data_IF_665864586058
#
_entry.id   IF_665864586058
#
_cell.length_a   1.000
_cell.length_b   1.000
_cell.length_c   1.000
_cell.angle_alpha   90.00
_cell.angle_beta   90.00
_cell.angle_gamma   90.00
#
_symmetry.space_group_name_H-M   'P 1'
#
loop_
_entity.id
_entity.type
_entity.pdbx_description
1 polymer ?
#
# COMPACT_ATOMS: atom_id res chain seq x y z
N UNK A 1 -22.00 0.53 26.48
CA UNK A 1 -22.59 -0.70 25.59
C UNK A 1 -22.43 -0.86 24.63
N UNK A 2 -22.13 -0.72 23.71
CA UNK A 2 -21.82 -1.33 21.98
C UNK A 2 -20.39 -1.43 22.17
N UNK A 3 -20.42 -3.59 21.91
CA UNK A 3 -19.36 -4.16 21.37
C UNK A 3 -19.66 -4.81 19.88
N UNK A 4 -19.90 -3.27 19.30
CA UNK A 4 -20.55 -3.70 17.89
C UNK A 4 -19.05 -3.68 16.93
N UNK A 5 -18.44 -3.19 17.62
CA UNK A 5 -16.80 -2.58 16.58
C UNK A 5 -15.72 -3.50 16.68
N UNK A 6 -16.18 -4.35 17.11
CA UNK A 6 -14.49 -5.34 17.19
C UNK A 6 -15.21 -6.82 16.84
N UNK A 7 -16.57 -6.39 16.96
CA UNK A 7 -17.25 -8.27 16.08
C UNK A 7 -17.32 -8.15 14.53
N UNK A 8 -17.11 -6.91 14.35
CA UNK A 8 -17.23 -6.70 12.94
C UNK A 8 -16.27 -7.70 12.15
N UNK A 9 -14.95 -7.47 12.78
CA UNK A 9 -13.75 -7.64 11.94
C UNK A 9 -14.05 -9.59 11.70
N UNK A 10 -14.32 -10.16 13.20
CA UNK A 10 -14.26 -11.82 12.86
C UNK A 10 -15.24 -12.04 12.00
N UNK A 11 -16.47 -10.97 11.48
CA UNK A 11 -17.50 -11.58 11.13
C UNK A 11 -17.18 -11.92 9.28
N UNK A 12 -16.62 -11.42 8.70
CA UNK A 12 -16.70 -11.40 6.76
C UNK A 12 -16.64 -12.78 6.83
N UNK A 13 -15.51 -14.00 7.30
CA UNK A 13 -15.45 -15.13 7.13
C UNK A 13 -16.00 -16.01 7.98
N UNK A 14 -16.95 -15.38 8.99
CA UNK A 14 -18.14 -16.34 9.79
C UNK A 14 -19.20 -16.06 9.54
N UNK A 15 -19.41 -14.79 8.65
CA UNK A 15 -20.52 -14.58 8.05
C UNK A 15 -20.61 -14.42 6.20
N UNK A 16 -19.66 -15.35 5.78
CA UNK A 16 -19.48 -16.20 5.30
C UNK A 16 -19.85 -17.86 5.46
N UNK A 17 -19.45 -17.94 6.86
CA UNK A 17 -20.22 -19.22 7.33
C UNK A 17 -21.30 -19.31 7.51
N UNK A 18 -22.24 -18.09 7.71
CA UNK A 18 -23.81 -18.20 8.50
C UNK A 18 -24.51 -17.84 6.58
N UNK A 19 -24.26 -16.86 5.90
CA UNK A 19 -24.73 -16.36 4.99
C UNK A 19 -24.74 -17.18 3.89
N UNK A 20 -23.75 -18.29 3.87
CA UNK A 20 -23.18 -19.39 2.46
C UNK A 20 -23.62 -20.67 2.90
N UNK A 21 -24.43 -20.84 4.04
CA UNK A 21 -24.09 -22.47 4.69
C UNK A 21 -22.58 -22.98 4.77
N UNK A 22 -21.76 -22.28 4.94
CA UNK A 22 -20.37 -22.72 4.64
C UNK A 22 -19.90 -22.80 6.19
N UNK A 23 -19.88 -24.81 5.88
CA UNK A 23 -18.34 -25.01 7.14
C UNK A 23 -17.52 -25.29 5.84
N UNK A 24 -16.43 -24.34 5.89
CA UNK A 24 -15.10 -25.33 5.14
C UNK A 24 -14.98 -25.87 6.50
N UNK A 25 -14.87 -27.34 6.47
CA UNK A 25 -14.62 -28.49 6.81
C UNK A 25 -12.97 -28.08 6.98
N UNK A 26 -12.63 -28.50 7.93
CA UNK A 26 -10.87 -27.98 8.41
C UNK A 26 -10.01 -28.49 7.34
N UNK A 27 -10.20 -29.61 6.52
CA UNK A 27 -9.79 -30.15 4.97
C UNK A 27 -9.18 -29.04 3.80
N UNK A 28 -10.27 -28.37 3.92
CA UNK A 28 -10.34 -27.43 2.53
C UNK A 28 -9.48 -25.77 3.07
N UNK A 29 -9.53 -25.61 4.73
CA UNK A 29 -8.25 -24.74 5.29
C UNK A 29 -6.95 -25.40 4.78
N UNK A 30 -7.23 -26.41 5.52
CA UNK A 30 -5.69 -27.40 5.40
C UNK A 30 -5.00 -27.59 3.50
N UNK A 31 -5.79 -27.95 2.81
CA UNK A 31 -5.51 -27.88 1.51
C UNK A 31 -5.07 -26.39 1.00
N UNK A 32 -5.74 -25.69 1.67
CA UNK A 32 -5.36 -23.83 1.12
C UNK A 32 -3.98 -23.55 1.49
N UNK A 33 -3.75 -24.00 2.79
CA UNK A 33 -2.22 -23.93 3.41
C UNK A 33 -1.17 -25.01 2.70
N UNK A 34 -1.61 -26.05 2.29
CA UNK A 34 -0.57 -26.75 1.59
C UNK A 34 -0.34 -26.30 0.31
N UNK A 35 -1.43 -26.14 0.09
CA UNK A 35 -1.11 -24.83 -1.78
C UNK A 35 0.07 -23.99 -1.57
N UNK A 36 -0.87 -22.62 -0.44
CA UNK A 36 -0.02 -21.77 -0.01
C UNK A 36 2.00 -22.31 -0.02
N UNK A 37 2.01 -23.24 1.11
CA UNK A 37 3.32 -23.66 1.47
C UNK A 37 4.40 -24.19 0.12
N UNK A 38 3.31 -24.70 -1.07
CA UNK A 38 3.90 -25.45 -1.87
C UNK A 38 4.18 -23.87 -3.21
N UNK A 39 3.67 -23.13 -3.24
CA UNK A 39 3.95 -21.63 -3.88
C UNK A 39 4.63 -20.97 -2.99
N UNK A 40 4.77 -21.05 -1.72
CA UNK A 40 6.09 -20.46 -1.07
C UNK A 40 7.16 -20.62 -0.77
N UNK A 41 7.54 -22.44 -1.35
CA UNK A 41 8.74 -22.79 -1.83
C UNK A 41 9.27 -22.48 -3.30
N UNK A 42 8.14 -21.99 -4.04
CA UNK A 42 8.71 -21.55 -5.24
C UNK A 42 9.15 -20.38 -5.33
N UNK A 43 8.60 -19.45 -4.30
CA UNK A 43 8.91 -17.80 -3.95
C UNK A 43 10.41 -17.85 -3.62
N UNK A 44 10.85 -18.80 -2.40
CA UNK A 44 11.51 -18.79 -2.01
C UNK A 44 12.88 -19.17 -2.74
N UNK A 45 12.70 -20.02 -3.67
CA UNK A 45 13.36 -20.86 -4.67
C UNK A 45 13.69 -19.21 -6.03
N UNK A 46 12.52 -18.92 -6.34
CA UNK A 46 12.98 -17.67 -7.26
C UNK A 46 13.77 -16.63 -6.40
N UNK A 47 13.54 -16.25 -5.19
CA UNK A 47 14.47 -14.93 -4.40
C UNK A 47 16.08 -15.66 -4.75
N UNK A 48 15.78 -17.12 -4.41
CA UNK A 48 17.68 -17.12 -4.64
C UNK A 48 18.34 -17.07 -5.92
N UNK A 49 16.92 -17.89 -7.02
CA UNK A 49 17.79 -17.61 -8.35
C UNK A 49 18.00 -15.63 -8.72
N UNK A 50 17.05 -14.58 -7.76
CA UNK A 50 17.39 -13.91 -8.51
C UNK A 50 16.55 -13.47 -9.45
N UNK A 51 15.50 -13.97 -9.38
CA UNK A 51 13.91 -13.77 -9.73
C UNK A 51 12.94 -13.37 -9.46
N UNK A 52 13.04 -11.99 -8.03
CA UNK A 52 12.46 -11.58 -7.51
C UNK A 52 12.45 -10.32 -8.17
N UNK A 53 10.85 -9.41 -8.53
CA UNK A 53 10.95 -7.95 -9.18
C UNK A 53 9.58 -7.21 -8.52
N UNK A 54 9.76 -6.23 -7.83
CA UNK A 54 9.44 -5.30 -7.12
C UNK A 54 8.85 -4.40 -8.28
N UNK A 55 7.31 -3.93 -8.10
CA UNK A 55 6.65 -2.85 -8.79
C UNK A 55 6.19 -2.33 -8.13
N UNK A 56 6.85 -0.73 -7.93
CA UNK A 56 6.73 -0.01 -6.46
C UNK A 56 6.18 1.85 -7.08
N UNK A 57 5.46 2.42 -6.29
CA UNK A 57 5.87 3.87 -6.61
C UNK A 57 6.26 4.62 -5.89
N UNK A 58 7.78 4.32 -5.35
CA UNK A 58 8.75 4.76 -4.62
C UNK A 58 8.35 5.59 -3.18
N UNK A 59 7.66 5.38 -2.93
CA UNK A 59 7.16 5.52 -1.79
C UNK A 59 8.01 5.76 -0.07
N UNK A 60 7.89 6.11 0.73
CA UNK A 60 8.13 6.14 2.35
C UNK A 60 8.10 4.08 2.73
N UNK A 61 6.73 3.85 2.21
CA UNK A 61 6.26 2.58 2.78
C UNK A 61 7.25 1.10 2.07
N UNK A 62 7.37 1.50 0.43
CA UNK A 62 8.12 0.83 -0.61
C UNK A 62 9.43 0.80 0.30
N UNK A 63 10.25 2.13 0.47
CA UNK A 63 11.63 2.12 1.41
C UNK A 63 11.75 1.41 2.60
N UNK A 64 10.83 1.14 2.85
CA UNK A 64 10.80 0.47 4.24
C UNK A 64 10.76 -0.56 3.88
N UNK A 65 9.96 -1.48 3.24
CA UNK A 65 9.93 -2.48 2.96
C UNK A 65 11.03 -2.95 2.20
N UNK A 66 11.45 -2.71 1.46
CA UNK A 66 12.90 -2.63 0.67
C UNK A 66 13.98 -2.58 1.91
N UNK A 67 13.74 -1.87 2.99
CA UNK A 67 15.01 -1.88 4.37
C UNK A 67 14.93 -3.15 4.49
N UNK A 68 13.65 -3.83 4.75
CA UNK A 68 13.18 -5.15 5.40
C UNK A 68 13.86 -6.11 4.79
N UNK A 69 13.64 -6.61 3.30
CA UNK A 69 14.62 -7.31 2.90
C UNK A 69 16.33 -7.38 2.58
N UNK A 70 16.42 -5.83 3.08
CA UNK A 70 18.25 -6.14 2.70
C UNK A 70 18.39 -6.11 3.92
N UNK A 71 17.94 -6.25 5.11
CA UNK A 71 18.44 -6.64 6.52
C UNK A 71 18.41 -8.29 6.12
N UNK A 72 17.85 -8.88 5.46
CA UNK A 72 17.96 -9.92 5.20
C UNK A 72 18.88 -10.68 3.90
N UNK A 73 19.60 -9.69 3.38
CA UNK A 73 20.12 -9.68 2.60
C UNK A 73 19.56 -10.39 1.16
N UNK A 74 18.46 -9.85 0.48
CA UNK A 74 17.40 -9.59 0.06
C UNK A 74 17.16 -8.09 -0.78
N UNK A 75 17.78 -8.10 -2.20
CA UNK A 75 17.06 -7.61 -2.79
C UNK A 75 16.52 -8.14 -4.48
N UNK A 76 15.67 -7.45 -5.24
CA UNK A 76 15.08 -7.67 -5.99
C UNK A 76 15.77 -7.32 -6.82
N UNK A 77 15.90 -8.48 -8.38
CA UNK A 77 16.93 -8.41 -9.33
C UNK A 77 16.65 -7.19 -9.88
N UNK A 78 15.00 -6.42 -10.42
CA UNK A 78 14.64 -6.16 -11.03
C UNK A 78 13.21 -5.06 -10.50
N UNK A 79 13.44 -3.94 -10.46
CA UNK A 79 12.20 -2.71 -9.24
C UNK A 79 11.81 -1.82 -11.13
N UNK A 80 10.89 -2.20 -11.05
CA UNK A 80 9.76 -1.52 -11.89
C UNK A 80 9.11 0.05 -11.40
N UNK A 81 8.76 0.94 -11.43
CA UNK A 81 8.56 2.19 -11.17
C UNK A 81 7.05 2.70 -11.60
N UNK A 82 5.93 2.76 -11.05
CA UNK A 82 5.22 2.78 -11.64
C UNK A 82 4.59 4.35 -11.11
N UNK A 83 3.68 5.04 -11.92
CA UNK A 83 3.12 6.51 -11.70
C UNK A 83 3.93 7.83 -11.67
N UNK A 84 3.20 8.85 -11.39
CA UNK A 84 3.80 10.53 -10.76
C UNK A 84 5.13 10.50 -11.78
N UNK A 85 5.94 11.61 -11.09
CA UNK A 85 7.19 11.64 -12.00
C UNK A 85 8.24 10.96 -11.97
N UNK A 86 8.37 9.99 -12.95
CA UNK A 86 8.92 9.47 -13.33
C UNK A 86 10.29 9.80 -13.14
N UNK A 87 11.10 10.65 -13.32
CA UNK A 87 12.54 11.21 -13.45
C UNK A 87 12.85 11.14 -12.19
N UNK A 88 11.57 11.94 -11.37
CA UNK A 88 12.29 12.34 -10.18
C UNK A 88 11.59 11.07 -8.91
N UNK A 89 10.87 10.13 -9.10
CA UNK A 89 11.09 8.71 -8.70
C UNK A 89 12.17 7.79 -8.74
N UNK A 90 12.78 8.06 -9.87
CA UNK A 90 13.44 7.15 -10.73
C UNK A 90 14.99 7.31 -9.82
N UNK A 91 15.35 9.38 -9.59
CA UNK A 91 16.63 9.67 -9.02
C UNK A 91 16.28 9.29 -7.17
N UNK A 92 15.26 9.43 -6.82
CA UNK A 92 15.08 8.87 -5.31
C UNK A 92 15.49 7.60 -5.07
N UNK A 93 14.63 7.00 -6.06
CA UNK A 93 14.63 5.62 -5.73
C UNK A 93 15.99 5.24 -5.56
N UNK A 94 16.95 5.67 -7.37
CA UNK A 94 18.50 5.10 -7.07
C UNK A 94 19.08 5.70 -6.08
N UNK A 95 19.05 6.95 -5.12
CA UNK A 95 19.96 7.38 -4.13
C UNK A 95 19.49 6.02 -2.96
N UNK A 96 18.28 6.09 -3.19
CA UNK A 96 17.59 5.01 -1.41
C UNK A 96 18.67 3.79 -2.04
N UNK A 97 18.53 3.12 -3.25
CA UNK A 97 18.98 1.65 -3.15
C UNK A 97 20.42 1.58 -3.39
N UNK A 98 21.00 2.90 -3.46
CA UNK A 98 22.68 3.14 -3.51
C UNK A 98 23.22 3.11 -2.30
N UNK A 99 22.09 3.99 -1.26
CA UNK A 99 22.88 3.92 0.48
C UNK A 99 22.57 2.67 0.93
N UNK A 100 21.25 1.85 0.42
CA UNK A 100 21.06 0.65 0.97
C UNK A 100 22.58 -0.61 0.52
N UNK A 101 22.94 -0.41 -1.21
CA UNK A 101 23.86 -1.05 -1.83
C UNK A 101 25.26 -1.13 -0.60
N UNK A 102 25.31 0.46 -0.22
CA UNK A 102 26.72 0.34 -0.01
C UNK A 102 26.81 0.26 2.15
N UNK A 103 25.73 0.26 2.59
CA UNK A 103 25.30 -0.06 3.62
C UNK A 103 25.78 -1.71 4.03
N UNK A 104 24.83 -2.37 3.33
CA UNK A 104 24.66 -3.49 3.49
C UNK A 104 25.04 -4.36 2.15
N UNK A 105 25.67 -5.75 2.29
CA UNK A 105 26.48 -6.64 1.01
C UNK A 105 25.44 -7.02 -0.03
N UNK A 106 24.69 -6.31 -0.56
CA UNK A 106 23.22 -6.72 -1.55
C UNK A 106 24.03 -5.95 -3.00
N UNK A 107 23.80 -6.71 -3.79
CA UNK A 107 23.47 -5.79 -5.19
C UNK A 107 22.42 -4.98 -5.40
N UNK A 108 22.61 -4.27 -5.89
CA UNK A 108 21.75 -2.99 -6.17
C UNK A 108 20.37 -3.74 -7.48
N UNK A 109 19.59 -3.60 -6.99
CA UNK A 109 18.76 -3.97 -8.29
C UNK A 109 18.64 -3.12 -9.48
N UNK A 110 18.28 -3.77 -10.69
CA UNK A 110 18.16 -2.89 -11.69
C UNK A 110 17.12 -2.26 -11.93
N UNK A 111 17.14 -0.46 -11.51
CA UNK A 111 15.68 0.28 -11.47
C UNK A 111 15.45 1.06 -12.93
N UNK A 112 13.91 0.46 -13.12
CA UNK A 112 13.27 1.02 -14.37
C UNK A 112 12.22 1.66 -14.47
N UNK A 113 11.40 2.44 -15.47
CA UNK A 113 10.44 2.57 -15.13
C UNK A 113 9.63 2.04 -16.07
N UNK A 114 8.35 1.47 -15.53
CA UNK A 114 7.26 0.83 -16.44
C UNK A 114 6.17 1.90 -16.75
N UNK A 115 6.09 3.01 -15.90
CA UNK A 115 4.23 3.95 -16.36
C UNK A 115 4.87 5.33 -15.21
N UNK A 116 5.11 6.33 -16.28
CA UNK A 116 4.88 7.45 -15.45
C UNK A 116 3.61 8.49 -15.61
N UNK A 117 3.62 9.39 -14.80
CA UNK A 117 2.23 10.27 -14.97
C UNK A 117 2.62 11.50 -16.46
N UNK A 118 2.37 11.45 -16.86
CA UNK A 118 2.02 12.68 -18.17
C UNK A 118 1.64 13.64 -17.88
N UNK A 119 0.03 14.34 -16.72
CA UNK A 119 -0.23 15.07 -16.57
C UNK A 119 -0.59 15.11 -15.36
N UNK A 120 -0.68 16.92 -14.61
CA UNK A 120 -0.88 16.65 -13.27
C UNK A 120 -2.09 16.34 -12.54
N UNK A 121 -3.14 16.28 -14.26
CA UNK A 121 -4.44 15.38 -13.37
C UNK A 121 -4.53 14.04 -13.25
N UNK A 122 -3.58 13.22 -13.75
CA UNK A 122 -3.62 11.73 -13.38
C UNK A 122 -2.95 11.73 -12.29
N UNK A 123 -2.03 12.53 -11.55
CA UNK A 123 -1.29 12.39 -10.59
C UNK A 123 -2.58 12.69 -9.31
N UNK A 124 -2.02 11.87 -8.21
CA UNK A 124 -2.59 11.62 -6.84
C UNK A 124 -1.78 12.54 -6.02
N UNK A 125 -2.46 13.03 -4.66
CA UNK A 125 -1.91 14.17 -4.22
C UNK A 125 -0.21 13.80 -3.25
N UNK A 126 0.19 12.65 -2.97
CA UNK A 126 1.68 12.33 -2.63
C UNK A 126 2.26 12.51 -3.88
N UNK A 127 2.49 12.00 -4.73
CA UNK A 127 2.94 12.26 -6.19
C UNK A 127 4.10 13.55 -5.58
N UNK A 128 2.83 14.52 -5.77
CA UNK A 128 3.25 16.23 -5.31
C UNK A 128 4.40 16.13 -3.69
N UNK A 129 3.99 14.75 -2.86
CA UNK A 129 5.50 15.13 -1.54
C UNK A 129 6.57 14.26 -2.07
N UNK A 130 6.56 13.97 -3.49
CA UNK A 130 7.54 12.88 -4.01
C UNK A 130 9.11 13.62 -3.89
N UNK A 131 10.41 13.29 -3.77
CA UNK A 131 11.91 13.41 -4.04
C UNK A 131 11.41 14.92 -2.68
N UNK A 132 10.52 15.22 -2.39
CA UNK A 132 11.24 16.43 -1.09
C UNK A 132 12.52 16.35 -0.28
N UNK A 133 13.65 15.16 -0.61
CA UNK A 133 14.75 14.63 -0.10
C UNK A 133 15.35 15.15 -0.80
N UNK A 134 14.94 16.18 -2.41
CA UNK A 134 16.20 16.98 -3.07
C UNK A 134 16.22 18.65 -2.73
N UNK A 135 17.00 18.96 -3.41
CA UNK A 135 16.33 20.81 -3.09
C UNK A 135 15.44 21.23 -3.93
N UNK A 136 14.43 22.21 -3.59
CA UNK A 136 14.16 22.37 -4.49
C UNK A 136 13.76 22.83 -6.02
N UNK A 137 14.49 23.26 -6.28
CA UNK A 137 15.09 23.51 -7.44
C UNK A 137 15.43 22.53 -8.44
N UNK A 138 16.22 21.72 -7.87
CA UNK A 138 16.28 20.06 -8.71
C UNK A 138 15.33 19.18 -8.49
N UNK A 139 14.09 19.07 -7.49
CA UNK A 139 13.09 18.66 -7.23
C UNK A 139 12.05 19.07 -8.63
N UNK A 140 12.49 20.53 -8.37
CA UNK A 140 11.41 21.20 -9.63
C UNK A 140 11.53 20.52 -11.38
N UNK A 141 12.95 20.93 -11.68
CA UNK A 141 13.36 20.54 -12.71
C UNK A 141 13.51 19.00 -13.29
N UNK A 142 13.26 17.55 -12.27
CA UNK A 142 13.18 16.26 -12.06
C UNK A 142 11.52 16.75 -12.70
N UNK A 143 10.60 17.01 -12.17
CA UNK A 143 9.44 17.55 -12.19
C UNK A 143 9.01 17.94 -13.67
N UNK A 144 9.76 18.87 -14.42
CA UNK A 144 9.48 19.25 -15.40
C UNK A 144 10.03 18.43 -16.75
N UNK A 145 10.80 17.91 -16.27
CA UNK A 145 11.48 16.41 -17.40
C UNK A 145 10.39 15.34 -17.57
N UNK A 146 10.66 15.59 -16.31
CA UNK A 146 9.16 14.12 -16.59
C UNK A 146 8.11 14.00 -17.20
N UNK A 147 7.61 15.26 -17.85
CA UNK A 147 6.18 16.09 -17.95
C UNK A 147 6.86 16.17 -19.53
N UNK A 148 8.01 16.91 -19.98
CA UNK A 148 8.12 17.51 -21.11
C UNK A 148 9.02 16.50 -22.51
N UNK A 149 9.68 15.08 -21.54
CA UNK A 149 10.44 14.08 -22.46
C UNK A 149 9.72 13.02 -23.07
N UNK A 150 8.67 13.10 -23.60
CA UNK A 150 7.94 11.76 -24.23
C UNK A 150 8.85 10.90 -24.76
N UNK A 151 9.75 11.39 -25.76
CA UNK A 151 10.09 10.42 -26.82
C UNK A 151 11.17 9.57 -26.05
N UNK A 152 12.03 9.66 -25.05
CA UNK A 152 13.01 9.45 -24.00
C UNK A 152 12.39 8.61 -23.20
N UNK A 153 10.80 9.18 -22.51
CA UNK A 153 10.09 8.33 -21.61
C UNK A 153 9.76 6.95 -22.72
N UNK A 154 8.99 7.38 -23.75
CA UNK A 154 8.73 6.02 -24.10
C UNK A 154 9.87 5.06 -24.54
N UNK A 155 10.60 5.44 -24.62
CA UNK A 155 12.13 4.47 -24.98
C UNK A 155 12.43 3.71 -23.37
N UNK A 156 12.35 4.43 -22.40
CA UNK A 156 13.03 4.15 -21.15
C UNK A 156 11.76 2.85 -20.55
N UNK A 157 10.34 3.18 -21.37
CA UNK A 157 9.00 2.27 -20.72
C UNK A 157 9.46 0.91 -22.13
N UNK A 158 9.44 1.14 -23.19
CA UNK A 158 9.72 0.18 -24.15
C UNK A 158 11.07 -1.01 -23.63
N UNK A 159 12.21 -0.30 -23.00
CA UNK A 159 13.29 -1.07 -22.53
C UNK A 159 13.37 -1.90 -21.11
N UNK A 160 11.89 -1.17 -20.33
CA UNK A 160 11.87 -1.62 -19.13
C UNK A 160 10.69 -2.62 -19.42
N UNK A 161 10.00 -2.45 -20.56
CA UNK A 161 8.95 -4.01 -21.05
C UNK A 161 9.70 -5.27 -21.50
N UNK A 162 10.65 -4.51 -22.12
CA UNK A 162 11.61 -5.98 -22.56
C UNK A 162 12.58 -6.58 -21.64
N UNK A 163 12.66 -5.94 -20.70
CA UNK A 163 14.02 -6.39 -19.34
C UNK A 163 12.87 -7.43 -18.85
N UNK A 164 11.67 -6.72 -18.70
CA UNK A 164 10.69 -7.64 -17.71
C UNK A 164 10.60 -9.29 -18.22
N UNK A 165 10.31 -8.70 -19.63
CA UNK A 165 10.27 -10.04 -20.80
C UNK A 165 11.48 -11.08 -20.54
N UNK A 166 12.45 -10.55 -21.18
CA UNK A 166 13.66 -11.44 -20.28
C UNK A 166 13.88 -12.40 -19.38
N UNK A 167 13.57 -11.47 -18.34
CA UNK A 167 13.74 -12.22 -17.12
C UNK A 167 12.49 -13.38 -16.89
N UNK A 168 11.14 -12.88 -17.37
CA UNK A 168 10.25 -13.56 -17.50
C UNK A 168 10.21 -15.12 -18.24
N UNK A 169 10.75 -14.83 -19.20
CA UNK A 169 11.33 -15.94 -20.56
C UNK A 169 12.19 -17.32 -19.49
N UNK A 170 13.38 -16.42 -19.24
CA UNK A 170 14.66 -16.98 -18.94
C UNK A 170 14.57 -17.45 -17.47
N UNK A 171 13.31 -17.34 -16.68
CA UNK A 171 13.48 -17.76 -15.13
C UNK A 171 12.50 -19.09 -15.35
N UNK A 172 13.34 -20.24 -14.41
CA UNK A 172 11.79 -21.18 -14.00
C UNK A 172 10.59 -20.72 -13.48
N UNK A 173 10.62 -19.85 -12.50
CA UNK A 173 9.72 -19.19 -11.27
C UNK A 173 10.32 -17.76 -11.45
N UNK A 174 9.20 -16.85 -11.30
CA UNK A 174 9.48 -15.13 -10.88
C UNK A 174 8.84 -15.04 -10.02
N UNK A 175 8.63 -14.52 -9.01
CA UNK A 175 7.91 -13.50 -8.06
C UNK A 175 7.89 -11.90 -8.48
N UNK A 176 6.51 -11.60 -8.76
CA UNK A 176 6.32 -10.11 -8.97
C UNK A 176 5.75 -9.30 -7.86
N UNK A 177 6.71 -8.54 -6.48
CA UNK A 177 5.90 -8.15 -5.64
C UNK A 177 5.04 -6.63 -6.06
N UNK A 178 3.56 -6.92 -6.14
CA UNK A 178 3.24 -5.34 -6.58
C UNK A 178 2.59 -4.62 -5.52
N UNK A 179 3.48 -3.43 -5.33
CA UNK A 179 3.04 -2.05 -4.27
C UNK A 179 2.11 -1.26 -4.71
N UNK A 180 2.38 -1.19 -6.15
CA UNK A 180 1.02 -0.10 -7.10
C UNK A 180 0.36 -0.47 -7.59
N UNK A 181 -0.30 0.55 -8.44
CA UNK A 181 -1.73 -0.08 -9.50
C UNK A 181 -0.28 -1.00 -10.36
N UNK A 182 -0.76 -2.24 -11.16
CA UNK A 182 -0.50 -2.93 -12.27
C UNK A 182 -0.30 -2.41 -13.40
N UNK A 183 -0.28 -1.37 -13.21
CA UNK A 183 -0.33 -0.62 -14.95
C UNK A 183 0.78 -1.48 -16.20
N UNK A 184 -0.03 -1.72 -16.55
CA UNK A 184 0.87 -2.58 -18.45
C UNK A 184 1.26 -3.93 -17.54
N UNK A 185 1.21 -4.34 -16.27
CA UNK A 185 1.87 -5.71 -15.75
C UNK A 185 1.24 -6.91 -16.90
N UNK A 186 -0.08 -6.42 -17.18
CA UNK A 186 -0.87 -8.28 -17.70
C UNK A 186 -0.65 -8.12 -18.89
N UNK A 187 -0.61 -7.25 -19.59
CA UNK A 187 -0.18 -7.43 -21.16
C UNK A 187 1.17 -7.92 -21.17
N UNK A 188 2.20 -7.76 -20.32
CA UNK A 188 3.56 -8.65 -20.04
C UNK A 188 3.68 -9.88 -20.16
N UNK A 189 2.78 -10.31 -18.88
CA UNK A 189 2.80 -11.24 -18.47
C UNK A 189 1.79 -12.51 -19.68
N UNK A 190 1.23 -11.61 -20.36
CA UNK A 190 0.13 -12.78 -20.86
C UNK A 190 0.98 -13.34 -22.09
N UNK A 191 1.91 -12.59 -22.61
CA UNK A 191 2.72 -13.41 -23.88
C UNK A 191 3.85 -14.09 -23.66
N UNK A 192 3.83 -14.10 -22.69
CA UNK A 192 4.98 -15.08 -21.47
C UNK A 192 4.23 -16.53 -21.56
N UNK A 193 5.49 -17.94 -22.35
CA UNK A 193 4.86 -19.24 -22.54
C UNK A 193 4.33 -19.50 -21.18
N UNK A 194 3.56 -20.67 -20.92
CA UNK A 194 2.97 -21.16 -19.36
C UNK A 194 3.26 -20.57 -18.42
N UNK A 195 2.77 -19.18 -18.26
CA UNK A 195 2.94 -17.62 -17.69
C UNK A 195 2.38 -18.33 -16.00
N UNK A 196 0.95 -19.16 -16.43
CA UNK A 196 0.38 -19.60 -15.09
C UNK A 196 1.05 -20.33 -14.05
N UNK A 197 2.25 -21.79 -14.74
CA UNK A 197 3.29 -22.13 -14.32
C UNK A 197 4.45 -21.62 -13.85
N UNK A 198 5.03 -20.54 -14.09
CA UNK A 198 6.15 -19.49 -13.97
C UNK A 198 6.24 -18.30 -13.22
N UNK A 199 4.76 -17.91 -12.72
CA UNK A 199 4.72 -16.56 -12.10
C UNK A 199 3.66 -16.28 -10.87
N UNK A 200 4.54 -15.85 -10.05
CA UNK A 200 3.11 -15.56 -8.78
C UNK A 200 3.32 -14.15 -8.35
N UNK A 201 2.17 -13.64 -8.14
CA UNK A 201 2.36 -11.93 -7.64
C UNK A 201 1.95 -12.17 -6.18
N UNK A 202 2.77 -11.58 -5.37
CA UNK A 202 2.59 -11.18 -3.96
C UNK A 202 1.76 -9.85 -4.31
N UNK A 203 0.52 -9.17 -4.12
CA UNK A 203 -0.23 -8.30 -4.34
C UNK A 203 -0.68 -7.58 -2.68
N UNK A 204 0.24 -6.15 -2.74
CA UNK A 204 -0.09 -5.58 -1.13
C UNK A 204 -1.35 -4.84 -1.18
N UNK A 205 -2.54 -4.71 -0.27
CA UNK A 205 -3.67 -4.35 -0.33
C UNK A 205 -4.50 -4.15 -1.78
N UNK A 206 -4.59 -4.79 -2.38
CA UNK A 206 -5.59 -4.38 -4.11
C UNK A 206 -6.87 -4.23 -3.28
N UNK A 207 -7.59 -5.13 -2.12
CA UNK A 207 -8.72 -5.57 -1.65
C UNK A 207 -8.59 -5.39 0.14
N UNK A 208 -9.75 -4.80 0.40
CA UNK A 208 -9.99 -4.41 1.47
C UNK A 208 -11.61 -4.63 2.52
N UNK A 209 -11.71 -5.29 3.55
CA UNK A 209 -12.60 -5.62 4.96
C UNK A 209 -13.77 -4.02 4.41
N UNK A 210 -15.22 -4.15 3.66
CA UNK A 210 -15.94 -3.11 4.06
C UNK A 210 -16.92 -3.42 5.02
N UNK A 211 -17.58 -2.05 5.52
CA UNK A 211 -18.05 -2.72 6.84
C UNK A 211 -19.67 -3.41 6.78
N UNK A 212 -20.46 -3.71 5.49
CA UNK A 212 -21.65 -3.85 4.62
C UNK A 212 -21.15 -5.43 4.65
N UNK A 213 -19.61 -6.06 4.22
CA UNK A 213 -19.36 -7.31 4.53
C UNK A 213 -18.94 -7.17 2.60
N UNK A 214 -17.77 -8.31 2.24
CA UNK A 214 -16.77 -8.22 1.22
C UNK A 214 -16.13 -7.51 1.20
N UNK A 215 -15.85 -7.49 -0.09
CA UNK A 215 -14.09 -6.66 -0.21
C UNK A 215 -14.01 -5.45 -1.27
N UNK A 216 -14.06 -4.36 -0.55
CA UNK A 216 -13.73 -2.94 -1.48
C UNK A 216 -12.36 -2.48 -1.91
N UNK A 217 -12.49 -2.21 -3.52
CA UNK A 217 -11.22 -1.81 -4.14
C UNK A 217 -10.35 -0.60 -2.93
N UNK A 218 -9.44 -0.67 -2.67
CA UNK A 218 -8.21 -0.16 -1.96
C UNK A 218 -7.15 0.62 -2.88
N UNK A 219 -6.38 1.57 -2.42
CA UNK A 219 -5.42 2.21 -3.01
C UNK A 219 -5.14 2.18 -4.26
N UNK A 220 -4.70 1.41 -4.63
CA UNK A 220 -3.52 0.08 -5.59
C UNK A 220 -4.42 -0.30 -6.53
N UNK A 221 -5.61 -0.43 -6.45
CA UNK A 221 -6.49 -0.86 -7.63
C UNK A 221 -7.15 0.01 -8.08
N UNK A 222 -7.82 1.25 -7.62
CA UNK A 222 -8.52 1.81 -7.97
C UNK A 222 -7.48 3.06 -8.80
N UNK A 223 -6.66 2.93 -9.22
CA UNK A 223 -5.41 3.87 -9.39
C UNK A 223 -5.07 3.46 -10.65
N UNK A 224 -5.58 2.00 -11.31
CA UNK A 224 -5.74 1.57 -12.59
C UNK A 224 -6.44 0.57 -12.43
N UNK A 225 -8.09 0.87 -12.35
CA UNK A 225 -9.07 -0.29 -12.56
C UNK A 225 -8.80 -1.14 -13.59
N UNK A 226 -8.30 -1.23 -14.33
CA UNK A 226 -8.46 -1.66 -15.96
C UNK A 226 -7.31 -2.68 -15.93
N UNK A 227 -5.65 -2.42 -15.60
CA UNK A 227 -5.09 -3.39 -15.30
C UNK A 227 -5.04 -4.20 -14.14
N UNK A 228 -5.46 -3.86 -13.08
CA UNK A 228 -6.03 -4.44 -12.29
C UNK A 228 -7.54 -5.51 -12.28
N UNK A 229 -8.16 -5.07 -13.19
CA UNK A 229 -8.93 -6.41 -13.69
C UNK A 229 -8.24 -7.24 -14.68
N UNK A 230 -7.57 -6.78 -15.41
CA UNK A 230 -6.49 -7.85 -16.13
C UNK A 230 -5.63 -8.16 -15.68
N UNK A 231 -4.94 -8.26 -14.44
CA UNK A 231 -4.05 -9.12 -13.60
C UNK A 231 -4.53 -10.14 -13.41
N UNK A 232 -6.52 -9.50 -12.33
CA UNK A 232 -6.72 -11.04 -12.04
C UNK A 232 -7.26 -11.89 -12.85
N UNK A 233 -7.56 -11.12 -14.15
CA UNK A 233 -8.16 -12.30 -15.56
C UNK A 233 -7.12 -12.96 -15.33
N UNK A 234 -5.85 -12.66 -15.36
CA UNK A 234 -4.27 -14.24 -16.19
C UNK A 234 -4.98 -14.93 -15.31
N UNK A 235 -5.64 -15.34 -14.42
CA UNK A 235 -5.25 -16.76 -13.54
C UNK A 235 -4.06 -17.28 -12.83
N UNK A 236 -3.21 -16.25 -12.75
CA UNK A 236 -1.82 -16.23 -12.51
C UNK A 236 -1.81 -16.79 -10.48
N UNK A 237 -1.09 -17.63 -9.68
CA UNK A 237 -1.06 -17.28 -8.37
C UNK A 237 -1.15 -16.09 -8.36
N UNK A 238 -1.84 -15.40 -6.97
CA UNK A 238 -1.67 -14.36 -6.18
C UNK A 238 -2.39 -14.17 -4.74
N UNK A 239 -1.16 -13.93 -4.19
CA UNK A 239 -1.02 -13.87 -2.62
C UNK A 239 -1.45 -12.68 -2.07
N UNK A 240 -2.50 -12.31 -1.35
CA UNK A 240 -2.97 -11.16 -1.19
C UNK A 240 -2.47 -10.95 0.56
N UNK A 241 -1.31 -9.62 0.61
CA UNK A 241 -0.67 -9.31 1.66
C UNK A 241 -1.42 -7.66 1.98
N UNK A 242 -2.71 -8.27 2.81
CA UNK A 242 -3.54 -7.33 3.59
C UNK A 242 -3.43 -7.06 5.22
N UNK A 243 -3.13 -6.35 6.07
CA UNK A 243 -2.53 -6.03 7.35
C UNK A 243 -4.57 -6.11 7.65
N UNK A 244 -5.00 -5.84 6.96
CA UNK A 244 -6.63 -5.22 7.54
C UNK A 244 -7.56 -6.99 7.46
N UNK A 245 -7.43 -7.35 6.01
CA UNK A 245 -7.86 -9.03 6.09
C UNK A 245 -6.80 -10.03 7.11
N UNK A 246 -5.82 -9.99 7.19
CA UNK A 246 -5.03 -11.10 7.58
C UNK A 246 -5.26 -10.44 9.31
N UNK A 247 -6.10 -9.77 9.86
CA UNK A 247 -6.62 -9.41 11.24
C UNK A 247 -4.98 -9.25 12.06
N UNK A 248 -4.57 -8.54 11.44
CA UNK A 248 -3.02 -7.59 11.77
C UNK A 248 -3.11 -7.29 13.13
N UNK A 249 -2.82 -7.19 14.23
CA UNK A 249 -2.90 -6.11 15.47
C UNK A 249 -1.79 -4.74 14.80
N UNK A 250 -0.45 -5.19 14.01
CA UNK A 250 0.02 -3.84 13.71
C UNK A 250 -0.82 -3.66 12.28
N UNK A 251 -1.28 -2.18 12.50
CA UNK A 251 -2.16 -1.88 11.01
C UNK A 251 -1.98 -0.17 10.81
N UNK A 252 -1.21 -0.13 11.62
CA UNK A 252 -0.57 2.03 11.57
C UNK A 252 0.61 1.59 12.12
N UNK A 253 1.68 2.27 11.68
CA UNK A 253 2.86 3.25 12.60
C UNK A 253 3.05 4.27 12.65
N UNK A 254 2.75 4.59 14.13
CA UNK A 254 2.84 5.25 14.74
C UNK A 254 3.81 5.69 15.86
N UNK A 255 4.12 6.28 16.43
CA UNK A 255 5.63 6.51 17.86
C UNK A 255 4.47 6.16 18.90
N UNK A 256 5.02 5.38 19.62
CA UNK A 256 4.53 4.92 20.96
C UNK A 256 4.33 6.04 21.96
N UNK A 257 5.19 7.42 21.78
CA UNK A 257 4.49 8.57 22.77
C UNK A 257 3.72 9.44 22.12
N UNK A 258 3.23 8.97 21.15
CA UNK A 258 1.88 10.12 20.07
C UNK A 258 0.88 8.62 19.64
N UNK A 259 1.39 7.55 20.26
CA UNK A 259 -0.07 6.77 20.21
C UNK A 259 -1.06 6.74 20.74
N UNK A 260 -0.84 7.46 21.88
CA UNK A 260 -2.22 8.25 22.81
C UNK A 260 -3.23 9.45 22.27
N UNK A 261 -1.83 10.62 21.57
CA UNK A 261 -2.93 11.53 20.80
C UNK A 261 -3.64 10.77 19.46
N UNK A 262 -3.04 10.26 19.03
CA UNK A 262 -3.28 9.31 17.53
C UNK A 262 -4.80 8.69 17.93
N UNK A 263 -4.63 7.95 19.14
CA UNK A 263 -6.44 7.15 19.59
C UNK A 263 -7.23 7.99 19.57
N UNK A 264 -7.23 9.60 20.30
CA UNK A 264 -8.00 10.15 20.59
C UNK A 264 -9.02 11.04 19.73
N UNK A 265 -7.95 11.21 18.53
CA UNK A 265 -8.28 12.03 17.14
C UNK A 265 -8.80 10.80 16.11
N UNK A 266 -8.24 9.41 16.36
CA UNK A 266 -7.85 8.86 14.85
C UNK A 266 -8.78 7.73 14.71
N UNK A 267 -10.10 7.37 15.94
CA UNK A 267 -10.49 6.04 16.02
C UNK A 267 -10.00 4.79 15.83
N UNK A 268 -9.15 5.13 16.22
CA UNK A 268 -7.99 3.46 16.27
C UNK A 268 -7.95 3.03 17.56
N UNK A 269 -8.64 1.82 17.74
CA UNK A 269 -8.67 1.15 18.82
C UNK A 269 -7.99 -0.42 18.82
N UNK A 270 -7.22 -0.39 17.78
CA UNK A 270 -6.64 -1.98 18.03
C UNK A 270 -5.62 -1.32 19.27
N UNK A 271 -4.66 -2.60 19.59
CA UNK A 271 -3.76 -2.75 20.36
C UNK A 271 -2.76 -2.22 20.79
N UNK A 272 -1.90 -2.25 19.79
CA UNK A 272 -0.67 -1.89 19.01
C UNK A 272 -0.34 -0.43 19.85
N UNK A 273 0.80 -0.44 20.38
CA UNK A 273 1.21 0.35 21.40
C UNK A 273 1.79 1.73 20.23
N UNK A 274 2.36 0.91 19.24
CA UNK A 274 2.88 2.20 18.05
C UNK A 274 5.16 1.77 18.39
N UNK A 275 5.50 2.15 17.39
CA UNK A 275 7.10 2.29 17.68
C UNK A 275 7.47 3.07 18.53
N UNK A 276 9.27 2.71 19.60
CA UNK A 276 9.72 3.40 19.70
C UNK A 276 10.61 4.03 18.62
N UNK A 277 11.13 5.41 18.59
CA UNK A 277 12.31 6.13 18.19
C UNK A 277 11.22 6.78 17.02
N UNK A 278 10.37 6.98 16.37
CA UNK A 278 9.21 7.20 15.30
C UNK A 278 9.39 8.22 14.74
N UNK A 279 9.27 9.10 16.13
CA UNK A 279 9.30 10.21 15.87
C UNK A 279 10.25 11.10 15.94
N UNK A 280 11.64 9.99 15.84
CA UNK A 280 13.07 10.79 15.95
C UNK A 280 13.48 10.38 14.64
N UNK A 281 13.08 9.83 13.69
CA UNK A 281 13.87 9.94 12.23
C UNK A 281 13.91 11.29 11.50
N UNK A 282 14.61 11.76 11.60
CA UNK A 282 14.91 13.31 10.78
C UNK A 282 15.75 13.39 9.27
N UNK A 283 15.03 14.01 8.85
CA UNK A 283 16.52 14.59 7.46
C UNK A 283 17.45 14.78 7.59
N UNK A 284 18.28 15.00 8.79
CA UNK A 284 19.49 15.10 9.33
C UNK A 284 20.42 13.76 9.74
N UNK A 285 19.30 12.95 9.51
CA UNK A 285 20.21 11.21 10.27
C UNK A 285 20.28 10.11 8.99
N UNK A 286 20.23 10.63 7.75
CA UNK A 286 20.87 9.95 6.34
C UNK A 286 20.10 10.12 5.17
N UNK A 287 20.49 9.28 4.55
CA UNK A 287 19.97 9.62 2.92
C UNK A 287 17.96 8.92 2.84
N UNK A 288 18.15 7.99 3.47
CA UNK A 288 17.34 7.25 3.50
C UNK A 288 15.96 8.04 4.72
N UNK A 289 16.53 8.46 5.58
CA UNK A 289 15.75 9.71 6.76
C UNK A 289 15.48 10.78 5.98
N UNK A 290 16.03 11.20 5.34
CA UNK A 290 15.74 12.27 4.34
C UNK A 290 14.74 12.32 3.57
N UNK A 291 14.62 10.92 2.81
CA UNK A 291 13.38 11.04 1.75
C UNK A 291 12.10 10.65 2.56
N UNK A 292 12.15 9.69 3.60
CA UNK A 292 11.19 9.13 4.38
C UNK A 292 10.56 10.37 5.08
N UNK A 293 11.53 11.09 6.01
CA UNK A 293 10.56 12.33 6.57
C UNK A 293 10.76 13.37 5.97
N UNK A 294 11.17 13.89 4.52
CA UNK A 294 10.95 14.88 3.97
C UNK A 294 9.15 14.44 3.52
N UNK A 295 9.57 13.22 2.92
CA UNK A 295 7.77 13.31 1.96
C UNK A 295 6.96 12.71 2.74
N UNK A 296 7.26 12.18 4.18
CA UNK A 296 6.20 12.12 5.16
C UNK A 296 5.49 13.57 5.63
N UNK A 297 6.67 14.79 5.87
CA UNK A 297 5.92 15.97 6.41
C UNK A 297 5.18 16.95 5.18
N UNK A 298 5.87 16.69 4.01
CA UNK A 298 4.92 17.34 2.64
C UNK A 298 3.32 16.79 2.26
N UNK A 299 3.53 15.61 2.46
CA UNK A 299 2.26 15.25 2.25
C UNK A 299 1.42 15.38 3.46
N UNK A 300 1.52 15.12 4.65
CA UNK A 300 1.03 15.88 5.90
C UNK A 300 0.15 16.95 5.32
N UNK A 301 1.10 18.06 5.04
CA UNK A 301 0.81 19.64 4.92
C UNK A 301 -0.34 19.32 3.67
N UNK A 302 0.17 18.66 2.45
CA UNK A 302 -0.85 18.90 1.12
C UNK A 302 -1.70 18.60 1.80
N UNK A 303 -2.40 17.23 2.64
CA UNK A 303 -3.05 17.00 2.83
C UNK A 303 -4.38 17.80 3.88
N UNK A 304 -3.43 18.21 4.93
CA UNK A 304 -4.15 19.20 5.65
C UNK A 304 -4.87 20.08 4.88
N UNK A 305 -3.82 20.83 4.00
CA UNK A 305 -4.03 22.49 3.03
C UNK A 305 -5.36 21.41 2.20
N UNK A 306 -5.10 20.58 1.35
CA UNK A 306 -6.07 20.38 0.73
C UNK A 306 -7.81 20.24 1.55
N UNK A 307 -8.16 19.94 2.54
CA UNK A 307 -8.81 19.38 3.92
C UNK A 307 -9.91 20.63 4.25
N UNK A 308 -8.59 21.58 4.29
CA UNK A 308 -9.22 23.06 4.87
C UNK A 308 -9.02 24.46 3.47
N UNK A 309 -9.12 24.03 2.54
CA UNK A 309 -9.75 24.21 1.54
C UNK A 309 -10.76 23.85 0.96
N UNK A 310 -11.42 23.08 1.47
CA UNK A 310 -12.48 21.90 0.95
C UNK A 310 -13.62 22.49 1.95
N UNK A 311 -13.28 22.66 3.38
CA UNK A 311 -13.85 23.20 4.55
C UNK A 311 -14.39 24.03 4.07
N UNK A 312 -13.53 25.08 3.46
CA UNK A 312 -13.75 26.53 3.25
C UNK A 312 -14.32 27.04 1.39
N UNK A 313 -14.28 25.86 1.00
CA UNK A 313 -15.30 25.62 -0.14
C UNK A 313 -17.06 25.17 -0.13
N UNK A 314 -17.08 24.16 1.01
CA UNK A 314 -17.76 23.80 1.27
C UNK A 314 -18.86 25.55 2.19
N UNK A 315 -18.15 25.82 3.53
CA UNK A 315 -18.88 26.90 3.83
C UNK A 315 -18.98 27.79 3.40
N UNK A 316 -18.52 28.35 2.60
CA UNK A 316 -18.99 29.18 1.07
C UNK A 316 -20.37 28.82 0.31
N UNK A 317 -20.29 27.84 -0.34
CA UNK A 317 -21.44 26.99 -0.81
C UNK A 317 -22.15 26.94 -0.01
N UNK A 318 -22.41 26.77 1.34
CA UNK A 318 -23.70 26.39 1.82
C UNK A 318 -24.41 27.83 2.33
N UNK A 319 -23.21 28.85 2.68
CA UNK A 319 -23.66 30.57 3.02
C UNK A 319 -24.40 31.03 1.56
N UNK A 320 -23.51 31.02 0.50
CA UNK A 320 -24.23 31.47 -0.64
C UNK A 320 -26.12 30.61 -0.98
N UNK A 321 -25.78 29.30 -0.31
CA UNK A 321 -27.05 28.54 -1.19
C UNK A 321 -27.94 29.53 0.26
N UNK A 322 -27.93 29.47 1.56
CA UNK A 322 -28.55 30.01 2.36
C UNK A 322 -28.81 31.44 1.69
N UNK A 323 -28.06 32.35 1.97
CA UNK A 323 -28.39 33.50 0.87
C UNK A 323 -29.61 33.62 -0.16
N UNK A 324 -29.00 32.42 -1.40
CA UNK A 324 -30.15 32.67 -2.24
C UNK A 324 -31.46 32.13 -2.03
N UNK A 325 -31.62 31.34 -0.78
CA UNK A 325 -33.21 30.99 -0.27
C UNK A 325 -33.43 31.60 0.86
N UNK A 326 -33.06 33.11 1.18
CA UNK A 326 -33.43 33.39 1.99
C UNK A 326 -34.92 34.19 2.66
N UNK A 327 -35.72 33.78 1.17
CA UNK A 327 -37.19 34.03 1.25
C UNK A 327 -38.13 32.80 1.44
N UNK A 328 -37.49 31.41 1.40
CA UNK A 328 -38.00 30.82 1.12
C UNK A 328 -37.37 29.66 2.82
N UNK A 329 -37.22 29.87 4.02
CA UNK A 329 -37.17 29.15 5.05
C UNK A 329 -37.38 27.95 5.15
N UNK A 330 -38.40 27.85 4.58
CA UNK A 330 -39.24 26.58 5.12
C UNK A 330 -39.42 25.38 4.15
N UNK A 331 -38.94 25.45 3.00
CA UNK A 331 -38.94 24.41 1.85
C UNK A 331 -38.30 22.66 2.23
N UNK A 332 -38.91 21.95 1.91
CA UNK A 332 -38.17 20.64 1.72
C UNK A 332 -36.89 20.31 1.35
N UNK A 333 -36.70 20.94 0.08
CA UNK A 333 -35.72 21.33 -0.42
C UNK A 333 -34.84 22.22 0.14
N UNK A 334 -34.93 23.24 0.78
CA UNK A 334 -33.78 23.68 1.86
C UNK A 334 -32.84 22.89 2.41
N UNK A 335 -34.36 22.20 3.04
CA UNK A 335 -33.89 21.19 4.85
C UNK A 335 -32.74 20.02 3.98
N UNK A 336 -33.15 19.81 2.60
CA UNK A 336 -32.65 18.47 2.29
C UNK A 336 -30.97 18.82 2.03
N UNK A 337 -31.57 20.10 1.44
CA UNK A 337 -29.84 20.56 0.75
C UNK A 337 -28.81 20.79 1.91
N UNK A 338 -29.27 21.27 3.16
CA UNK A 338 -28.74 21.86 4.50
C UNK A 338 -28.74 20.58 5.12
N UNK A 339 -29.17 19.31 4.92
CA UNK A 339 -28.80 17.88 5.76
C UNK A 339 -27.64 17.69 4.79
N UNK A 340 -27.56 17.57 3.65
CA UNK A 340 -26.52 17.11 2.51
C UNK A 340 -24.46 17.95 2.96
N UNK A 341 -25.62 19.27 3.08
CA UNK A 341 -24.14 20.31 3.77
C UNK A 341 -23.54 20.03 4.89
N UNK A 342 -24.13 19.05 5.82
CA UNK A 342 -23.85 18.81 7.15
C UNK A 342 -23.44 17.41 6.89
N UNK A 343 -23.88 16.96 5.89
CA UNK A 343 -22.97 14.98 5.89
C UNK A 343 -21.74 15.14 4.99
N UNK A 344 -21.62 16.04 4.12
CA UNK A 344 -20.25 16.01 3.60
C UNK A 344 -19.47 17.14 4.51
N UNK A 345 -19.89 17.94 5.58
CA UNK A 345 -18.87 18.34 6.32
C UNK A 345 -18.38 17.64 7.44
N UNK A 346 -19.18 16.34 8.06
CA UNK A 346 -18.55 15.41 8.83
C UNK A 346 -17.78 14.22 7.93
N UNK A 347 -18.10 14.34 6.63
CA UNK A 347 -17.54 13.30 6.08
C UNK A 347 -15.87 13.49 5.65
N UNK A 348 -15.85 15.33 5.72
CA UNK A 348 -14.74 15.98 5.82
C UNK A 348 -14.00 16.16 7.02
N UNK A 349 -14.86 16.03 8.52
CA UNK A 349 -14.35 16.20 9.58
C UNK A 349 -13.63 14.36 10.04
N UNK A 350 -14.07 13.55 9.24
CA UNK A 350 -13.30 12.02 9.47
C UNK A 350 -12.41 11.81 8.48
N UNK A 351 -11.95 12.71 7.84
CA UNK A 351 -10.88 12.43 6.75
C UNK A 351 -9.28 12.64 7.59
N UNK A 352 -8.35 11.91 6.91
CA UNK A 352 -7.05 12.40 7.17
C UNK A 352 -6.34 13.38 7.34
N UNK A 353 -7.18 14.62 6.67
CA UNK A 353 -6.61 15.73 6.69
C UNK A 353 -7.22 16.59 8.01
N UNK A 354 -8.35 16.42 8.29
CA UNK A 354 -8.90 16.99 9.86
C UNK A 354 -8.04 16.21 10.46
N UNK A 355 -7.90 14.89 10.71
CA UNK A 355 -7.04 14.54 11.70
C UNK A 355 -5.70 14.57 12.23
N UNK A 356 -4.87 14.39 11.27
CA UNK A 356 -3.51 15.17 11.29
C UNK A 356 -3.47 16.27 11.53
N UNK A 357 -4.25 17.42 11.36
CA UNK A 357 -4.34 18.76 11.52
C UNK A 357 -4.31 18.80 13.15
N UNK A 358 -5.73 17.97 13.72
CA UNK A 358 -5.97 18.15 15.48
C UNK A 358 -4.88 17.24 16.15
N UNK A 359 -4.12 16.38 15.54
CA UNK A 359 -2.98 15.72 16.13
C UNK A 359 -1.37 16.57 16.21
N UNK A 360 -1.21 17.64 14.60
CA UNK A 360 -0.39 18.15 15.07
C UNK A 360 -0.11 19.31 15.87
N UNK A 361 -1.41 20.22 15.87
CA UNK A 361 -1.51 20.64 16.35
C UNK A 361 -1.34 21.17 17.99
N UNK A 362 -1.51 19.28 18.54
CA UNK A 362 -1.03 19.18 19.90
C UNK A 362 -0.01 18.30 20.28
N UNK A 363 1.40 18.02 19.19
CA UNK A 363 2.33 17.56 19.04
C UNK A 363 3.49 18.32 19.57
N UNK A 364 4.31 17.86 20.74
CA UNK A 364 5.28 19.31 21.06
C UNK A 364 5.93 19.28 20.23
N UNK A 365 6.56 20.68 20.02
CA UNK A 365 7.46 20.88 18.93
C UNK A 365 8.66 20.37 19.21
N UNK A 366 9.08 19.53 19.57
CA UNK A 366 10.35 18.59 19.60
C UNK A 366 10.29 17.59 18.80
N UNK A 367 8.56 17.08 18.62
CA UNK A 367 8.67 16.00 18.38
C UNK A 367 7.97 15.89 16.74
N UNK A 368 8.31 15.37 16.17
CA UNK A 368 7.87 15.08 14.62
C UNK A 368 6.39 13.99 14.69
N UNK A 369 5.29 13.81 14.41
CA UNK A 369 4.58 13.16 13.99
C UNK A 369 4.17 12.87 12.56
N UNK A 370 4.20 10.84 12.59
CA UNK A 370 4.05 10.64 11.45
C UNK A 370 3.55 9.41 11.36
N UNK A 371 2.32 9.00 10.46
CA UNK A 371 1.82 8.05 10.66
C UNK A 371 2.00 7.28 9.24
N UNK A 372 3.04 6.29 9.25
CA UNK A 372 3.39 5.50 8.73
C UNK A 372 2.09 3.99 7.84
N UNK A 373 2.60 4.01 6.68
CA UNK A 373 1.42 3.29 6.06
C UNK A 373 2.42 1.70 6.20
N UNK A 374 1.96 0.33 6.37
CA UNK A 374 2.82 -0.60 7.38
C UNK A 374 1.86 -1.83 5.96
N UNK A 375 1.04 -1.54 5.15
CA UNK A 375 0.71 -1.96 4.22
C UNK A 375 1.97 -3.17 2.86
N UNK A 376 2.76 -2.37 2.43
CA UNK A 376 3.94 -2.74 1.98
C UNK A 376 4.75 -3.58 2.79
N UNK A 377 4.96 -2.98 3.85
CA UNK A 377 6.37 -4.02 5.02
C UNK A 377 5.30 -5.37 5.37
N UNK A 378 3.84 -5.43 4.97
CA UNK A 378 3.67 -6.87 4.91
C UNK A 378 3.61 -8.34 3.92
N UNK A 379 3.98 -7.66 3.26
CA UNK A 379 4.49 -8.36 1.84
C UNK A 379 5.53 -9.45 2.64
N UNK A 380 6.74 -8.76 3.39
CA UNK A 380 7.57 -9.45 4.06
C UNK A 380 6.77 -10.81 4.72
N UNK A 381 5.67 -10.90 5.57
CA UNK A 381 5.36 -11.98 6.08
C UNK A 381 5.11 -13.35 5.17
N UNK A 382 5.32 -12.47 3.67
CA UNK A 382 5.22 -13.60 2.31
C UNK A 382 7.10 -13.68 2.07
N UNK A 383 7.62 -13.04 2.41
CA UNK A 383 8.97 -13.23 1.37
C UNK A 383 9.72 -13.59 2.48
N UNK A 384 9.70 -13.68 3.56
CA UNK A 384 10.77 -13.88 4.49
C UNK A 384 10.28 -15.29 4.73
N UNK A 385 11.23 -16.42 4.41
CA UNK A 385 10.95 -18.02 5.23
C UNK A 385 10.57 -17.96 6.47
N UNK A 386 11.46 -17.08 7.13
CA UNK A 386 11.22 -17.34 8.44
C UNK A 386 10.23 -16.65 9.51
N UNK A 387 10.24 -15.00 8.63
CA UNK A 387 9.13 -14.34 9.49
C UNK A 387 7.52 -15.54 8.99
N UNK A 388 7.66 -15.66 7.88
CA UNK A 388 6.39 -16.67 7.33
C UNK A 388 5.96 -17.90 8.00
N UNK A 389 6.85 -18.98 8.43
CA UNK A 389 6.45 -19.69 9.61
C UNK A 389 5.77 -19.43 10.48
N UNK A 390 6.02 -18.38 11.13
CA UNK A 390 5.84 -17.55 12.97
C UNK A 390 4.37 -16.86 12.29
N UNK A 391 4.35 -16.29 11.14
CA UNK A 391 3.40 -15.25 11.29
C UNK A 391 1.77 -15.77 10.76
N UNK A 392 2.47 -16.43 9.39
CA UNK A 392 1.25 -17.13 8.15
C UNK A 392 0.61 -18.08 9.16
N UNK A 393 -0.68 -17.86 9.94
CA UNK A 393 -1.42 -18.47 10.77
C UNK A 393 -2.92 -18.90 9.91
N UNK A 394 -3.08 -18.39 9.08
CA UNK A 394 -4.32 -18.89 8.13
C UNK A 394 -4.56 -18.35 6.67
N UNK A 395 -4.53 -19.33 6.19
CA UNK A 395 -4.41 -19.24 4.62
C UNK A 395 -6.02 -19.51 3.70
N UNK A 396 -6.60 -18.89 3.05
CA UNK A 396 -7.88 -19.18 2.15
C UNK A 396 -7.44 -18.94 0.78
N UNK A 397 -7.59 -19.91 0.05
CA UNK A 397 -7.41 -20.28 -1.28
C UNK A 397 -8.86 -19.91 -1.92
N UNK A 398 -9.16 -18.77 -2.84
CA UNK A 398 -10.19 -18.75 -3.73
C UNK A 398 -10.17 -18.13 -5.22
N UNK A 399 -11.64 -18.09 -5.67
CA UNK A 399 -11.45 -16.99 -6.73
C UNK A 399 -11.39 -15.58 -6.55
N UNK A 400 -11.83 -15.13 -7.19
CA UNK A 400 -12.25 -13.44 -6.50
C UNK A 400 -13.78 -13.00 -7.83
N UNK A 401 -14.89 -13.31 -7.40
CA UNK A 401 -15.35 -12.68 -7.94
C UNK A 401 -15.87 -11.26 -7.84
N UNK A 402 -15.93 -10.05 -9.37
CA UNK A 402 -16.32 -8.89 -9.58
C UNK A 402 -17.59 -8.71 -9.80
N UNK A 403 -18.44 -7.84 -8.67
CA UNK A 403 -19.60 -6.81 -8.98
C UNK A 403 -19.88 -5.47 -8.89
N UNK A 404 -20.14 -5.29 -9.58
CA UNK A 404 -20.37 -3.66 -10.01
C UNK A 404 -19.18 -2.85 -10.85
N UNK A 405 -19.30 -1.39 -11.71
CA UNK A 405 -18.34 -0.60 -12.06
C UNK A 405 -17.54 0.57 -11.46
N UNK A 406 -16.37 0.59 -12.25
CA UNK A 406 -15.48 1.85 -11.59
C UNK A 406 -14.99 1.73 -9.79
N UNK A 407 -15.18 2.72 -9.09
CA UNK A 407 -15.20 2.62 -8.03
C UNK A 407 -15.52 1.98 -7.25
N UNK A 408 -17.22 1.46 -7.58
CA UNK A 408 -18.20 0.66 -6.67
C UNK A 408 -18.31 -0.32 -6.73
N UNK A 409 -16.87 -1.40 -7.16
CA UNK A 409 -16.79 -2.86 -7.03
C UNK A 409 -16.72 -3.05 -5.63
N UNK A 410 -17.28 -4.38 -6.02
CA UNK A 410 -17.25 -5.17 -4.68
C UNK A 410 -16.61 -6.48 -5.42
N UNK A 411 -15.85 -6.87 -4.72
CA UNK A 411 -15.19 -8.59 -4.60
C UNK A 411 -15.84 -9.39 -4.01
N UNK A 412 -16.17 -10.34 -3.76
CA UNK A 412 -16.74 -11.66 -3.70
C UNK A 412 -15.79 -12.84 -3.31
N UNK A 413 -15.21 -13.66 -2.56
CA UNK A 413 -14.97 -14.79 -2.71
C UNK A 413 -15.30 -15.78 -2.86
N UNK A 414 -15.17 -16.78 -3.98
CA UNK A 414 -16.10 -17.77 -4.35
C UNK A 414 -15.32 -18.92 -3.69
N UNK A 415 -15.79 -18.96 -2.35
CA UNK A 415 -15.87 -20.43 -1.74
C UNK A 415 -16.86 -21.67 -2.12
N UNK A 416 -16.43 -22.60 -2.73
CA UNK A 416 -17.54 -24.02 -2.78
C UNK A 416 -16.49 -25.51 -3.45
N UNK A 417 -17.55 -26.42 -2.58
CA UNK A 417 -16.53 -28.02 -3.15
C UNK A 417 -16.69 -27.72 -4.82
N UNK A 418 -17.28 -27.02 -5.54
CA UNK A 418 -17.29 -27.24 -7.00
C UNK A 418 -16.23 -26.32 -7.79
N UNK A 419 -15.57 -25.70 -7.50
CA UNK A 419 -13.99 -24.61 -7.55
C UNK A 419 -12.94 -25.07 -6.91
N UNK A 420 -12.21 -26.47 -7.29
CA UNK A 420 -11.46 -26.91 -6.42
C UNK A 420 -9.80 -26.06 -6.04
N UNK A 421 -9.50 -25.05 -7.51
CA UNK A 421 -8.13 -24.61 -7.72
C UNK A 421 -8.75 -23.25 -8.02
N UNK A 422 -8.91 -22.09 -6.62
CA UNK A 422 -8.86 -20.61 -6.61
C UNK A 422 -7.56 -20.52 -7.06
N UNK A 423 -7.49 -19.60 -7.63
CA UNK A 423 -5.62 -18.60 -7.86
C UNK A 423 -5.36 -17.26 -6.70
N UNK A 424 -6.12 -17.21 -6.07
CA UNK A 424 -6.25 -15.86 -4.87
C UNK A 424 -5.99 -16.75 -3.97
N UNK A 425 -5.06 -16.14 -3.02
CA UNK A 425 -4.46 -16.62 -1.44
C UNK A 425 -4.61 -15.64 -0.73
N UNK A 426 -5.90 -15.82 0.25
CA UNK A 426 -5.89 -14.37 1.20
C UNK A 426 -5.33 -15.21 2.40
N UNK A 427 -4.53 -14.19 3.25
CA UNK A 427 -3.94 -14.43 4.69
C UNK A 427 -4.72 -14.14 5.24
N UNK A 428 -5.88 -14.59 6.22
CA UNK A 428 -6.43 -14.21 6.97
C UNK A 428 -6.58 -14.40 8.11
N UNK A 429 -5.23 -14.70 8.62
CA UNK A 429 -5.12 -14.25 10.07
C UNK A 429 -3.33 -14.27 10.20
N UNK A 430 -2.75 -13.66 10.73
CA UNK A 430 -1.66 -13.37 10.84
C UNK A 430 -1.31 -12.83 12.29
N UNK A 431 -0.10 -13.63 12.62
CA UNK A 431 0.67 -13.25 14.08
C UNK A 431 1.92 -12.31 13.52
N UNK A 432 1.24 -10.96 14.37
CA UNK A 432 2.43 -9.90 13.68
C UNK A 432 3.82 -9.14 14.34
N UNK A 433 3.79 -10.27 15.39
CA UNK A 433 5.05 -9.69 16.67
C UNK A 433 6.09 -9.86 15.60
N UNK A 434 6.76 -11.00 14.75
CA UNK A 434 8.39 -11.14 14.45
C UNK A 434 8.10 -9.89 13.77
N UNK A 435 6.80 -9.45 12.26
CA UNK A 435 6.94 -8.07 11.79
C UNK A 435 7.38 -7.01 12.70
N UNK A 436 6.65 -6.79 13.82
CA UNK A 436 6.93 -5.76 14.33
C UNK A 436 8.42 -5.43 14.88
N UNK A 437 8.80 -6.35 15.63
CA UNK A 437 10.20 -6.43 15.98
C UNK A 437 11.02 -6.11 14.60
N UNK A 438 11.02 -6.07 13.24
CA UNK A 438 11.81 -6.05 11.99
C UNK A 438 11.89 -4.70 11.83
N UNK A 439 10.37 -3.90 11.75
CA UNK A 439 9.98 -2.46 11.27
C UNK A 439 10.69 -1.95 12.65
N UNK A 440 10.78 -2.51 14.14
CA UNK A 440 11.58 -1.44 15.02
C UNK A 440 12.82 -1.58 14.74
N UNK A 441 13.30 -2.61 13.98
CA UNK A 441 14.94 -2.67 14.25
C UNK A 441 15.20 -1.43 13.30
N UNK A 442 14.61 -1.64 12.00
CA UNK A 442 14.27 0.02 10.81
C UNK A 442 14.25 1.26 11.69
N UNK A 443 13.27 1.26 12.11
CA UNK A 443 12.97 2.27 13.04
C UNK A 443 14.16 3.10 13.82
N UNK A 444 14.43 2.04 14.59
CA UNK A 444 16.35 2.72 15.42
C UNK A 444 16.85 2.59 14.20
N UNK A 445 17.10 2.20 13.06
CA UNK A 445 18.61 2.40 12.71
C UNK A 445 18.48 3.49 12.04
N UNK A 446 17.11 3.97 11.32
CA UNK A 446 16.89 5.21 10.65
C UNK A 446 16.86 6.78 11.56
N UNK A 447 16.36 6.18 12.93
CA UNK A 447 16.39 6.69 13.98
C UNK A 447 17.89 7.20 14.68
N UNK A 448 18.68 6.23 14.51
CA UNK A 448 20.06 6.42 14.66
C UNK A 448 21.62 6.14 13.55
N UNK A 449 20.71 7.46 12.88
CA UNK A 449 21.57 7.87 11.44
C UNK A 449 22.09 6.95 10.16
N UNK A 450 21.23 5.95 10.19
CA UNK A 450 21.93 5.03 9.43
C UNK A 450 23.19 4.63 9.31
N UNK A 451 23.84 4.34 10.72
CA UNK A 451 24.96 3.45 11.05
C UNK A 451 24.67 2.20 10.85
N UNK A 452 25.85 1.29 12.11
CA UNK A 452 25.84 0.01 11.38
C UNK A 452 24.67 -0.02 12.49
N UNK A 453 24.23 -1.49 11.87
CA UNK A 453 23.38 -2.56 12.71
C UNK A 453 23.87 -2.69 14.19
N UNK A 454 23.68 -2.72 15.02
CA UNK A 454 24.03 -3.42 16.38
C UNK A 454 22.82 -3.91 16.25
N UNK A 455 22.79 -4.98 16.19
CA UNK A 455 21.42 -6.39 15.97
C UNK A 455 21.64 -7.06 17.97
#
# INVERSE_FOLDING_TARGET
SDSSSVLADQHIFSSARLQYGLTPARDYEAKSQNNFQELCKKIDQSIQDEALIYLEDGEPDDHLQSGLGVMEKRAPGLLLLRGGFDRLRFQATELVWKQYSTKFPIKKPKIMTIHGDRTEETMATFDFAEGSGFAEAERKELMRRSLADETSYLKEVAQAEESLREILNKKSFTTIVVKAAPTGLAKIIRDIPNFKEKIAIVWTEPVGVRKEGGFGQMFNFYQDVQASKELLELKVPIIVACPRIGNAEMSVGVDKELMGLYRQHGGYKGKFEGFDNLNRIKSSNGVISKFIDAAAQKFQGLMIDRWGKRLADLDAEEKTFREDNAAMPSSEDLTQKLQEFAFKRQQLQESLGAKWDAITQNVPKEKNFREFCVVDPFAETILSETLRQDAVEQVIQTNLEMIGSGKNMIFFPRIGAQEPEGNVFFITKVNSDGLKLRVQTIVNWLAGGEGEIVV
#
